data_IF_930401824904
#
_entry.id   IF_930401824904
#
_cell.length_a   1.000
_cell.length_b   1.000
_cell.length_c   1.000
_cell.angle_alpha   90.00
_cell.angle_beta   90.00
_cell.angle_gamma   90.00
#
_symmetry.space_group_name_H-M   'P 1'
#
loop_
_entity.id
_entity.type
_entity.pdbx_description
1 polymer ?
#
# COMPACT_ATOMS: atom_id res chain seq x y z
N UNK A 1 10.90 -13.19 -4.77
CA UNK A 1 10.55 -12.46 -4.10
C UNK A 1 11.74 -11.61 -3.79
N UNK A 2 11.92 -10.37 -4.23
CA UNK A 2 13.03 -9.76 -3.61
C UNK A 2 13.43 -9.75 -2.32
N UNK A 3 15.10 -9.73 -1.95
CA UNK A 3 15.13 -10.05 -0.51
C UNK A 3 15.25 -8.84 0.18
N UNK A 4 14.47 -8.84 1.30
CA UNK A 4 14.48 -7.52 2.23
C UNK A 4 14.92 -7.31 2.55
N UNK A 5 15.64 -5.88 2.72
CA UNK A 5 16.99 -4.99 3.58
C UNK A 5 15.82 -4.94 5.00
N UNK A 6 16.77 -4.37 5.45
CA UNK A 6 16.63 -3.82 7.19
C UNK A 6 15.79 -2.64 6.73
N UNK A 7 14.76 -2.29 7.51
CA UNK A 7 14.10 -1.25 7.05
C UNK A 7 13.08 -1.27 6.26
N UNK A 8 13.07 -2.20 5.61
CA UNK A 8 11.23 -2.74 4.57
C UNK A 8 10.03 -3.77 5.55
N UNK A 9 9.17 -3.26 5.41
CA UNK A 9 8.21 -4.11 5.92
C UNK A 9 7.63 -4.86 4.71
N UNK A 10 7.15 -6.39 5.22
CA UNK A 10 6.64 -6.71 4.04
C UNK A 10 4.63 -7.37 5.34
N UNK A 11 4.13 -7.13 4.77
CA UNK A 11 3.01 -7.53 5.23
C UNK A 11 2.33 -8.76 4.32
N UNK A 12 2.91 -9.64 4.11
CA UNK A 12 2.19 -10.78 3.08
C UNK A 12 1.31 -11.83 3.90
N UNK A 13 0.14 -11.62 3.82
CA UNK A 13 -0.89 -12.68 4.28
C UNK A 13 -1.47 -11.75 6.09
N UNK A 14 -0.45 -11.05 6.42
CA UNK A 14 -0.90 -10.35 7.72
C UNK A 14 -2.42 -9.54 7.53
N UNK A 15 -2.49 -9.67 8.31
CA UNK A 15 -3.65 -8.00 8.34
C UNK A 15 -3.35 -7.35 9.88
N UNK A 16 -3.09 -6.01 8.95
CA UNK A 16 -2.41 -4.69 10.19
C UNK A 16 -3.57 -3.89 9.83
N UNK A 17 -4.23 -3.65 11.12
CA UNK A 17 -5.94 -2.86 10.99
C UNK A 17 -5.75 -2.29 13.00
N UNK A 18 -6.04 -0.81 12.39
CA UNK A 18 -6.30 -0.18 13.74
C UNK A 18 -7.26 1.09 13.78
N UNK A 19 -7.28 1.74 14.61
CA UNK A 19 -8.23 3.53 13.82
C UNK A 19 -7.54 4.34 13.26
N UNK A 20 -6.83 4.45 13.54
CA UNK A 20 -5.11 5.49 13.03
C UNK A 20 -3.86 4.50 12.55
N UNK A 21 -3.87 4.56 11.66
CA UNK A 21 -2.80 3.87 11.10
C UNK A 21 -1.57 4.85 10.83
N UNK A 22 -0.21 4.70 11.23
CA UNK A 22 0.81 5.42 11.06
C UNK A 22 2.09 4.40 10.63
N UNK A 23 2.71 4.44 9.10
CA UNK A 23 4.22 3.56 8.94
C UNK A 23 4.68 4.62 8.38
N UNK A 24 5.70 4.79 9.08
CA UNK A 24 7.21 5.75 8.87
C UNK A 24 8.54 4.18 8.32
N UNK A 25 8.78 4.42 6.93
CA UNK A 25 9.90 3.02 6.43
C UNK A 25 10.69 3.93 6.09
N UNK A 26 12.06 4.12 6.18
CA UNK A 26 13.28 4.27 5.78
C UNK A 26 13.59 3.39 4.70
N UNK A 27 12.87 1.98 4.36
CA UNK A 27 13.01 1.08 3.13
C UNK A 27 11.66 1.21 2.42
N UNK A 28 11.40 0.13 1.92
CA UNK A 28 10.25 -0.15 1.00
C UNK A 28 9.07 -1.16 1.94
N UNK A 29 7.95 -0.71 1.60
CA UNK A 29 6.81 -1.27 2.16
C UNK A 29 6.21 -2.24 0.82
N UNK A 30 6.50 -3.66 1.05
CA UNK A 30 5.27 -4.80 0.34
C UNK A 30 4.31 -5.27 1.15
N UNK A 31 3.01 -4.82 0.47
CA UNK A 31 2.13 -5.05 0.88
C UNK A 31 1.48 -6.03 0.49
N UNK A 32 0.93 -7.57 0.73
CA UNK A 32 0.45 -8.49 -0.27
C UNK A 32 -0.83 -9.17 0.55
N UNK A 33 -0.76 -8.51 2.15
CA UNK A 33 -2.05 -9.00 2.84
C UNK A 33 -3.31 -7.35 2.96
N UNK A 34 -3.73 -7.38 4.26
CA UNK A 34 -4.39 -5.79 4.23
C UNK A 34 -4.32 -5.16 5.49
N UNK A 35 -3.93 -3.81 5.14
CA UNK A 35 -3.63 -2.31 5.54
C UNK A 35 -4.97 -1.46 5.98
N UNK A 36 -5.26 -1.61 7.29
CA UNK A 36 -6.71 -0.99 7.19
C UNK A 36 -6.87 -0.33 8.56
N UNK A 37 -6.99 0.99 8.28
CA UNK A 37 -7.05 2.23 9.32
C UNK A 37 -8.59 2.28 9.38
N UNK A 38 -9.10 2.19 10.42
CA UNK A 38 -10.75 2.86 10.68
C UNK A 38 -11.10 4.46 9.91
N UNK A 39 -10.12 5.41 10.27
CA UNK A 39 -10.22 6.67 10.25
C UNK A 39 -9.15 7.23 9.42
N UNK A 40 -7.61 7.35 9.53
CA UNK A 40 -6.57 7.43 9.07
C UNK A 40 -5.76 6.47 8.83
N UNK A 41 -5.02 6.16 7.51
CA UNK A 41 -3.89 5.73 6.81
C UNK A 41 -3.04 6.57 6.35
N UNK A 42 -1.82 6.42 7.29
CA UNK A 42 -0.59 7.08 6.46
C UNK A 42 1.00 6.45 6.56
N UNK A 43 0.89 6.52 5.17
CA UNK A 43 2.19 5.44 4.66
C UNK A 43 3.47 6.41 4.38
N UNK A 44 4.56 6.23 4.88
CA UNK A 44 5.78 6.72 4.44
C UNK A 44 6.70 5.57 3.98
N UNK A 45 7.36 5.56 2.51
CA UNK A 45 8.11 4.58 2.50
C UNK A 45 8.97 4.90 1.44
N UNK A 46 10.28 4.26 1.41
CA UNK A 46 11.08 4.92 0.22
C UNK A 46 10.41 4.04 -1.03
N UNK A 47 9.85 3.14 -1.62
CA UNK A 47 9.12 2.98 -2.49
C UNK A 47 7.86 2.06 -1.53
N UNK A 48 6.84 1.92 -2.25
CA UNK A 48 5.13 1.85 -1.48
C UNK A 48 4.98 0.60 -3.01
N UNK A 49 4.96 -1.27 -2.66
CA UNK A 49 4.69 -1.60 -3.45
C UNK A 49 3.12 -2.48 -2.82
N UNK A 50 1.85 -2.28 -3.23
CA UNK A 50 0.81 -2.86 -3.16
C UNK A 50 0.86 -3.65 -4.12
N UNK A 51 0.87 -5.23 -3.86
CA UNK A 51 0.78 -6.29 -4.82
C UNK A 51 -0.43 -7.27 -4.21
N UNK A 52 -1.65 -7.34 -4.46
CA UNK A 52 -2.74 -7.96 -4.28
C UNK A 52 -3.09 -7.52 -2.92
N UNK A 53 -2.55 -6.80 -2.57
CA UNK A 53 -3.37 -6.73 -1.20
C UNK A 53 -4.06 -5.65 -0.86
N UNK A 54 -4.26 -4.71 0.06
CA UNK A 54 -5.90 -4.07 0.47
C UNK A 54 -5.02 -3.31 1.42
N UNK A 55 -5.28 -1.72 1.03
CA UNK A 55 -5.02 -0.47 1.93
C UNK A 55 -6.37 0.12 1.54
N UNK A 56 -6.90 0.33 3.45
CA UNK A 56 -8.24 0.97 2.94
C UNK A 56 -8.46 2.06 4.35
N UNK A 57 -8.93 3.01 3.93
CA UNK A 57 -9.56 3.58 5.68
C UNK A 57 -10.17 4.74 4.92
N UNK A 58 -10.96 5.59 5.73
CA UNK A 58 -11.69 6.97 5.23
C UNK A 58 -10.79 8.10 5.00
N UNK A 59 -9.24 8.54 5.65
CA UNK A 59 -8.53 8.92 5.13
C UNK A 59 -7.26 8.24 4.62
N UNK A 60 -7.17 8.74 3.37
CA UNK A 60 -5.95 7.65 2.97
C UNK A 60 -4.26 8.69 2.52
N UNK A 61 -3.27 8.26 2.88
CA UNK A 61 -2.12 9.31 2.61
C UNK A 61 -0.83 8.16 2.39
N UNK A 62 -0.27 8.48 1.27
CA UNK A 62 0.60 7.51 0.55
C UNK A 62 1.78 8.19 -0.03
N UNK A 63 2.96 8.39 0.84
CA UNK A 63 3.81 8.90 0.29
C UNK A 63 5.05 8.11 0.22
N UNK A 64 5.40 8.00 -1.15
CA UNK A 64 6.70 7.16 -1.53
C UNK A 64 7.93 8.38 -1.53
N UNK A 65 9.24 8.10 -1.57
CA UNK A 65 10.02 9.08 -2.00
C UNK A 65 10.76 8.83 -3.54
N UNK A 66 10.68 7.59 -3.92
CA UNK A 66 10.34 6.99 -5.25
C UNK A 66 9.50 6.82 -5.82
N UNK A 67 9.03 5.53 -5.82
CA UNK A 67 7.51 5.11 -6.44
C UNK A 67 6.58 4.45 -5.88
N UNK A 68 5.00 5.02 -6.60
CA UNK A 68 4.38 3.90 -5.62
C UNK A 68 3.85 2.72 -6.95
N UNK A 69 3.56 2.04 -6.50
CA UNK A 69 3.37 0.34 -7.26
C UNK A 69 2.50 -0.49 -7.15
N UNK A 70 0.98 -0.40 -7.34
CA UNK A 70 -0.39 -1.15 -7.21
C UNK A 70 -0.22 -2.10 -8.15
N UNK A 71 -0.25 -3.49 -8.04
CA UNK A 71 -0.52 -4.62 -9.55
C UNK A 71 -0.74 -5.53 -8.53
N UNK A 72 -2.64 -5.26 -8.62
CA UNK A 72 -3.72 -6.66 -8.94
C UNK A 72 -4.40 -5.98 -7.06
N UNK A 73 -3.75 -4.80 -6.57
CA UNK A 73 -3.95 -4.45 -5.16
C UNK A 73 -5.08 -3.31 -5.12
N UNK A 74 -5.55 -3.20 -3.83
CA UNK A 74 -6.79 -2.59 -3.77
C UNK A 74 -6.20 -0.99 -3.06
N UNK A 75 -6.27 0.18 -3.13
CA UNK A 75 -6.66 1.02 -2.34
C UNK A 75 -7.57 2.08 -2.65
N UNK A 76 -8.03 1.73 -1.08
CA UNK A 76 -9.33 2.57 -0.87
C UNK A 76 -9.81 3.59 -0.31
N UNK A 77 -10.29 4.72 -0.46
CA UNK A 77 -10.63 5.72 0.72
C UNK A 77 -12.01 6.16 0.71
N UNK A 78 -12.44 6.13 1.56
CA UNK A 78 -13.67 6.62 2.05
C UNK A 78 -14.61 7.90 1.80
N UNK A 79 -13.22 8.91 2.16
CA UNK A 79 -13.60 10.20 2.01
C UNK A 79 -12.64 10.86 1.57
N UNK A 80 -10.75 10.39 1.22
CA UNK A 80 -9.75 10.61 0.72
C UNK A 80 -8.76 10.26 0.66
N UNK A 81 -8.21 10.17 -0.43
CA UNK A 81 -6.96 9.43 -1.25
C UNK A 81 -6.21 10.49 -1.85
N UNK A 82 -4.67 10.53 -0.55
CA UNK A 82 -3.66 11.26 -1.23
C UNK A 82 -2.63 10.02 -1.89
N UNK A 83 -2.07 10.10 -3.15
CA UNK A 83 -0.94 9.03 -3.22
C UNK A 83 0.14 10.08 -3.69
N UNK A 84 1.04 10.28 -3.10
CA UNK A 84 2.48 11.46 -4.18
C UNK A 84 3.90 10.32 -4.01
N UNK A 85 3.88 10.44 -4.91
CA UNK A 85 5.77 9.48 -5.36
C UNK A 85 6.01 11.01 -6.05
N UNK A 86 7.61 10.67 -5.66
CA UNK A 86 8.73 11.46 -6.01
C UNK A 86 9.04 11.28 -7.53
N UNK A 87 8.88 10.31 -7.83
CA UNK A 87 8.77 9.94 -9.33
C UNK A 87 7.84 9.39 -10.32
N UNK A 88 7.13 8.03 -9.47
CA UNK A 88 6.16 7.29 -10.51
C UNK A 88 5.16 6.69 -9.57
N UNK A 89 4.07 6.74 -10.36
CA UNK A 89 2.65 6.04 -9.58
C UNK A 89 2.62 4.85 -10.47
N UNK A 90 2.98 3.88 -10.41
CA UNK A 90 1.90 2.85 -11.01
C UNK A 90 1.02 1.78 -10.98
N UNK A 91 -0.13 2.19 -11.70
CA UNK A 91 -1.50 1.30 -11.21
C UNK A 91 -1.53 0.28 -12.50
N UNK A 92 -1.82 -1.08 -12.18
CA UNK A 92 -1.84 -2.08 -12.88
C UNK A 92 -2.99 -3.02 -12.50
N UNK A 93 -3.78 -2.90 -12.74
CA UNK A 93 -4.93 -3.39 -12.42
C UNK A 93 -5.23 -4.65 -12.78
N UNK A 94 -5.31 -5.86 -12.58
CA UNK A 94 -5.69 -7.47 -12.63
C UNK A 94 -7.29 -7.88 -13.00
N UNK A 95 -7.52 -7.59 -14.17
CA UNK A 95 -9.69 -8.30 -14.25
C UNK A 95 -9.06 -9.35 -14.63
N UNK A 96 -9.48 -10.71 -14.33
CA UNK A 96 -9.78 -11.87 -13.89
C UNK A 96 -11.34 -11.85 -14.94
N UNK A 97 -11.64 -11.80 -16.16
CA UNK A 97 -12.69 -12.22 -16.75
C UNK A 97 -12.77 -13.98 -16.46
N UNK A 98 -13.82 -14.44 -16.08
CA UNK A 98 -14.14 -15.70 -15.88
C UNK A 98 -15.09 -15.83 -17.54
N UNK A 99 -14.29 -16.56 -18.19
CA UNK A 99 -15.00 -17.71 -19.04
C UNK A 99 -15.67 -18.84 -18.18
N UNK A 100 -17.11 -18.31 -18.74
CA UNK A 100 -18.21 -19.42 -18.31
C UNK A 100 -17.96 -20.32 -19.68
#
# INVERSE_FOLDING_TARGET
MPALKPGDVNSAGALIAGRDMVMKLDGDLFNSGKLAGKQTVQLSAENIHNQAGTIQGANVSLTARTDINSTGGLLQATDSLLAMAGRDINLTTTTRTAQE
#
